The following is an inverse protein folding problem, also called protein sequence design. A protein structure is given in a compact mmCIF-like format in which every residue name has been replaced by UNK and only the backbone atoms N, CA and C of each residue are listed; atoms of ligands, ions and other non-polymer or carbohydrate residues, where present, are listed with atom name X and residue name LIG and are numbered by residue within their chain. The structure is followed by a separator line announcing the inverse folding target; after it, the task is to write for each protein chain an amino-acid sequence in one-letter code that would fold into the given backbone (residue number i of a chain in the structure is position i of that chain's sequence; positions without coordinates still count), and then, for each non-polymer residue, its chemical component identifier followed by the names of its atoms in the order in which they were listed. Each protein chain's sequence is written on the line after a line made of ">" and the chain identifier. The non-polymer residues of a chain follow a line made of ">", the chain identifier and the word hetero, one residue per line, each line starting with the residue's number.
data_IF_505360411878
#
_entry.id   IF_505360411878
#
_cell.length_a   1.000
_cell.length_b   1.000
_cell.length_c   1.000
_cell.angle_alpha   90.00
_cell.angle_beta   90.00
_cell.angle_gamma   90.00
#
_symmetry.space_group_name_H-M   'P 1'
#
loop_
_entity.id
_entity.type
_entity.pdbx_description
1 polymer ?
#
# COMPACT_ATOMS: atom_id res chain seq x y z
N UNK A 1 38.82 1.18 -8.66
CA UNK A 1 38.08 -0.35 -8.53
C UNK A 1 37.39 -0.05 -7.14
N UNK A 2 35.73 -0.82 -6.77
CA UNK A 2 35.25 -0.53 -5.46
C UNK A 2 35.67 -1.80 -5.24
N UNK A 3 36.37 -1.90 -4.23
CA UNK A 3 36.25 -3.39 -2.94
C UNK A 3 34.75 -3.89 -2.57
N UNK A 4 34.85 -4.91 -3.65
CA UNK A 4 33.85 -6.45 -3.39
C UNK A 4 33.29 -6.25 -2.18
N UNK A 5 32.26 -5.91 -1.59
CA UNK A 5 32.16 -6.19 -0.07
C UNK A 5 31.99 -7.47 0.21
N UNK A 6 32.19 -7.96 1.77
CA UNK A 6 32.32 -9.74 2.01
C UNK A 6 30.88 -9.99 1.74
N UNK A 7 29.65 -9.00 1.72
CA UNK A 7 28.37 -9.59 1.29
C UNK A 7 28.16 -9.87 -0.57
N UNK A 8 28.98 -8.87 -1.06
CA UNK A 8 29.42 -9.69 -2.22
C UNK A 8 30.27 -10.97 -2.87
N UNK A 9 31.01 -11.27 -2.47
CA UNK A 9 31.93 -12.32 -2.45
C UNK A 9 30.73 -13.48 -1.19
N UNK A 10 30.13 -13.56 -0.88
CA UNK A 10 28.83 -14.30 -0.31
C UNK A 10 27.95 -14.97 -1.33
N UNK A 11 27.22 -13.80 -1.91
CA UNK A 11 26.05 -13.86 -2.89
C UNK A 11 27.28 -14.27 -3.99
N UNK A 12 28.34 -14.19 -4.44
CA UNK A 12 28.70 -14.88 -5.54
C UNK A 12 29.12 -16.32 -5.31
N UNK A 13 29.49 -16.31 -4.01
CA UNK A 13 29.32 -18.20 -3.58
C UNK A 13 28.37 -18.98 -3.67
N UNK A 14 27.33 -18.10 -3.19
CA UNK A 14 25.61 -18.73 -3.18
C UNK A 14 25.42 -19.46 -4.99
N UNK A 15 25.76 -18.19 -5.68
CA UNK A 15 25.32 -18.34 -6.98
C UNK A 15 26.09 -19.37 -7.94
N UNK A 16 27.26 -19.52 -7.54
CA UNK A 16 28.65 -20.70 -7.92
C UNK A 16 27.51 -21.84 -7.37
N UNK A 17 26.87 -22.17 -6.43
CA UNK A 17 26.33 -23.42 -6.21
C UNK A 17 25.13 -23.70 -7.21
N UNK A 18 24.06 -22.76 -6.66
CA UNK A 18 22.86 -22.59 -7.07
C UNK A 18 22.78 -22.62 -8.74
N UNK A 19 23.60 -21.83 -9.47
CA UNK A 19 23.33 -21.83 -10.96
C UNK A 19 23.81 -23.29 -11.66
N UNK A 20 24.47 -23.75 -11.15
CA UNK A 20 24.04 -25.27 -12.01
C UNK A 20 22.87 -26.22 -11.79
N UNK A 21 22.02 -25.92 -10.34
CA UNK A 21 20.82 -27.01 -10.63
C UNK A 21 20.24 -25.97 -11.04
N UNK A 22 20.36 -24.32 -11.21
CA UNK A 22 19.50 -23.77 -11.79
C UNK A 22 19.17 -23.54 -13.61
N UNK A 23 20.23 -24.19 -13.89
CA UNK A 23 20.62 -24.39 -15.67
C UNK A 23 20.34 -25.86 -15.69
N UNK A 24 20.01 -26.91 -14.63
CA UNK A 24 19.36 -28.43 -15.18
C UNK A 24 18.08 -27.98 -14.86
N UNK A 25 17.57 -27.28 -13.88
CA UNK A 25 16.28 -27.34 -13.99
C UNK A 25 15.77 -26.54 -15.27
N UNK A 26 16.58 -25.55 -16.03
CA UNK A 26 16.12 -25.16 -17.44
C UNK A 26 16.08 -26.32 -18.32
N UNK A 27 17.13 -26.69 -18.05
CA UNK A 27 17.53 -27.88 -19.39
C UNK A 27 16.27 -29.06 -19.49
N UNK A 28 15.54 -29.31 -18.24
CA UNK A 28 14.63 -30.45 -18.34
C UNK A 28 13.45 -29.91 -18.49
N UNK A 29 13.16 -28.97 -18.62
CA UNK A 29 11.82 -27.98 -19.08
C UNK A 29 10.73 -27.14 -17.68
N UNK A 30 11.39 -27.46 -16.64
CA UNK A 30 10.73 -26.53 -15.43
C UNK A 30 10.53 -25.12 -15.93
N UNK A 31 9.45 -24.90 -15.67
CA UNK A 31 9.05 -23.68 -15.66
C UNK A 31 9.30 -23.08 -14.21
N UNK A 32 9.13 -20.93 -13.98
CA UNK A 32 9.51 -20.95 -12.83
C UNK A 32 7.96 -20.99 -12.22
N UNK A 33 7.09 -20.80 -12.85
CA UNK A 33 5.85 -21.35 -12.17
C UNK A 33 5.46 -22.85 -11.73
N UNK A 34 5.92 -23.77 -12.19
CA UNK A 34 6.08 -24.94 -12.21
C UNK A 34 6.98 -25.18 -10.54
N UNK A 35 8.45 -24.59 -10.70
CA UNK A 35 9.04 -24.90 -9.71
C UNK A 35 8.33 -23.80 -8.13
N UNK A 36 7.87 -22.74 -8.16
CA UNK A 36 7.02 -22.26 -7.00
C UNK A 36 5.92 -22.92 -6.84
N UNK A 37 4.39 -23.72 -7.94
CA UNK A 37 4.33 -24.90 -7.70
C UNK A 37 4.50 -26.10 -6.52
N UNK A 38 5.94 -26.45 -7.08
CA UNK A 38 6.47 -27.67 -6.36
C UNK A 38 6.74 -27.20 -4.66
N UNK A 39 7.26 -25.99 -4.29
CA UNK A 39 7.65 -25.37 -3.26
C UNK A 39 6.45 -25.30 -2.43
N UNK A 40 5.38 -24.84 -3.13
CA UNK A 40 3.59 -25.22 -2.36
C UNK A 40 3.58 -26.46 -2.09
N UNK A 41 3.72 -27.63 -2.99
CA UNK A 41 3.59 -29.23 -2.83
C UNK A 41 4.41 -29.42 -1.32
N UNK A 42 5.24 -29.25 -1.48
CA UNK A 42 6.65 -29.64 -0.46
C UNK A 42 6.06 -28.76 0.60
N UNK A 43 5.95 -27.66 0.85
CA UNK A 43 5.19 -26.91 1.86
C UNK A 43 4.00 -27.89 2.94
N UNK A 44 2.56 -28.20 1.58
CA UNK A 44 2.05 -29.09 2.62
C UNK A 44 2.83 -30.33 2.58
N UNK A 45 3.65 -30.95 2.37
CA UNK A 45 4.28 -31.81 2.86
C UNK A 45 4.55 -31.73 4.20
N UNK A 46 5.53 -30.74 4.20
CA UNK A 46 5.65 -30.60 5.94
C UNK A 46 4.45 -30.42 6.45
N UNK A 47 3.81 -29.56 6.36
CA UNK A 47 2.06 -29.94 7.07
C UNK A 47 1.29 -31.16 7.58
N UNK A 48 1.31 -32.30 6.29
CA UNK A 48 1.10 -33.42 6.71
C UNK A 48 2.34 -34.29 7.92
N UNK A 49 3.37 -33.96 7.42
CA UNK A 49 4.59 -34.52 8.93
C UNK A 49 3.96 -33.89 9.87
N UNK A 50 3.55 -33.05 10.21
CA UNK A 50 3.46 -32.15 11.38
C UNK A 50 2.36 -32.62 11.98
N UNK A 51 1.07 -33.27 11.04
CA UNK A 51 -0.37 -33.60 11.59
C UNK A 51 0.44 -34.94 11.43
N UNK A 52 1.01 -35.46 11.09
CA UNK A 52 1.17 -37.32 11.11
C UNK A 52 1.90 -37.38 12.27
N UNK A 53 2.89 -36.91 12.92
CA UNK A 53 3.59 -36.46 14.09
C UNK A 53 2.19 -36.30 15.24
N UNK A 54 1.41 -35.57 15.47
CA UNK A 54 0.50 -34.96 16.06
C UNK A 54 -0.74 -36.42 16.46
N UNK A 55 -0.89 -36.80 15.22
CA UNK A 55 -1.89 -37.99 15.58
C UNK A 55 -1.00 -39.69 15.97
N UNK A 56 0.12 -39.74 15.08
CA UNK A 56 1.01 -41.16 15.30
C UNK A 56 1.97 -41.22 16.95
N UNK A 57 2.73 -39.66 16.97
CA UNK A 57 4.01 -39.72 17.84
C UNK A 57 3.34 -39.47 19.20
N UNK A 58 3.97 -39.55 20.19
CA UNK A 58 3.96 -39.21 21.62
C UNK A 58 4.55 -37.90 21.38
N UNK A 59 4.05 -37.19 22.58
CA UNK A 59 4.61 -35.69 23.21
C UNK A 59 6.44 -35.62 23.18
N UNK A 60 6.90 -36.62 23.64
CA UNK A 60 8.07 -37.18 23.29
C UNK A 60 9.09 -37.18 22.56
N UNK A 61 8.48 -38.08 21.15
CA UNK A 61 8.87 -38.08 20.01
C UNK A 61 8.88 -36.62 18.60
N UNK A 62 10.09 -35.98 18.77
CA UNK A 62 10.36 -35.22 18.17
C UNK A 62 11.28 -35.45 16.95
N UNK A 63 10.83 -36.62 16.72
CA UNK A 63 11.78 -36.74 15.42
C UNK A 63 10.86 -36.84 13.73
N UNK A 64 9.31 -36.10 13.43
CA UNK A 64 9.01 -35.88 12.74
C UNK A 64 8.99 -33.87 12.80
N UNK A 65 8.90 -33.68 14.12
CA UNK A 65 9.16 -32.23 14.22
C UNK A 65 11.23 -31.95 13.38
N UNK A 66 11.73 -32.62 13.44
CA UNK A 66 12.90 -32.98 12.67
C UNK A 66 13.09 -33.11 11.21
N UNK A 67 12.24 -33.99 11.07
CA UNK A 67 11.72 -34.26 9.32
C UNK A 67 11.38 -33.26 8.53
N UNK A 68 10.21 -32.66 9.47
CA UNK A 68 9.73 -31.66 9.14
C UNK A 68 10.60 -30.06 9.00
N UNK A 69 11.76 -30.20 10.13
CA UNK A 69 12.49 -29.26 9.12
C UNK A 69 13.82 -29.21 8.26
N UNK A 70 13.65 -30.49 7.98
CA UNK A 70 14.64 -31.07 6.88
C UNK A 70 13.86 -30.44 5.46
N UNK A 71 13.06 -30.71 5.74
CA UNK A 71 11.81 -30.93 4.66
C UNK A 71 11.15 -29.37 4.32
N UNK A 72 11.42 -28.28 5.01
CA UNK A 72 11.16 -26.77 5.33
C UNK A 72 12.54 -26.35 4.47
N UNK A 73 13.69 -26.99 5.12
CA UNK A 73 14.77 -26.06 4.47
C UNK A 73 14.87 -26.40 3.30
N UNK A 74 14.44 -27.62 2.59
CA UNK A 74 14.10 -28.07 1.17
C UNK A 74 13.53 -27.31 0.25
N UNK A 75 12.38 -27.38 1.26
CA UNK A 75 11.02 -26.27 0.32
C UNK A 75 11.79 -25.22 -0.11
N UNK A 76 11.99 -24.46 1.05
CA UNK A 76 12.60 -23.25 1.00
C UNK A 76 13.52 -23.00 -0.30
N UNK A 77 14.48 -24.12 -0.47
CA UNK A 77 15.66 -23.67 -1.47
C UNK A 77 14.47 -23.85 -2.72
N UNK A 78 13.66 -24.14 -3.33
CA UNK A 78 12.36 -24.21 -4.09
C UNK A 78 12.45 -22.73 -4.35
N UNK A 79 11.72 -22.32 -3.17
CA UNK A 79 11.09 -21.11 -3.82
C UNK A 79 12.43 -19.86 -3.87
N UNK A 80 13.54 -20.64 -3.61
CA UNK A 80 14.69 -19.20 -4.07
C UNK A 80 15.03 -19.86 -5.72
N UNK A 81 15.15 -21.08 -6.11
CA UNK A 81 15.14 -21.23 -7.29
C UNK A 81 14.13 -20.48 -8.50
N UNK A 82 13.04 -20.83 -8.35
CA UNK A 82 11.97 -20.19 -9.21
C UNK A 82 12.16 -18.45 -9.62
N UNK A 83 12.78 -18.17 -8.95
CA UNK A 83 13.22 -16.37 -9.51
C UNK A 83 14.30 -16.81 -10.34
N UNK A 84 15.23 -17.70 -10.03
CA UNK A 84 16.54 -17.44 -10.70
C UNK A 84 16.43 -18.30 -12.31
N UNK A 85 15.46 -19.23 -12.10
CA UNK A 85 15.11 -19.66 -13.50
C UNK A 85 14.59 -19.30 -14.33
N UNK A 86 13.33 -18.30 -13.64
CA UNK A 86 12.56 -16.72 -14.62
C UNK A 86 13.73 -15.80 -14.76
N UNK A 87 14.95 -15.54 -14.29
CA UNK A 87 16.05 -15.20 -14.64
C UNK A 87 16.86 -15.14 -15.54
N UNK A 88 17.50 -16.44 -15.03
CA UNK A 88 18.50 -17.18 -16.00
C UNK A 88 17.86 -17.88 -17.18
N UNK A 89 16.68 -18.41 -17.19
CA UNK A 89 15.82 -18.63 -18.25
C UNK A 89 15.00 -17.93 -19.06
N UNK A 90 15.06 -16.39 -19.22
CA UNK A 90 14.79 -15.28 -19.50
C UNK A 90 13.21 -15.85 -19.53
N UNK A 91 12.55 -16.28 -18.50
CA UNK A 91 10.73 -16.75 -18.40
C UNK A 91 10.40 -15.26 -17.52
N UNK A 92 11.08 -14.72 -16.67
CA UNK A 92 10.57 -13.81 -16.24
C UNK A 92 8.83 -12.89 -16.90
N UNK A 93 7.96 -12.79 -16.04
CA UNK A 93 6.41 -12.23 -16.49
C UNK A 93 6.11 -11.35 -15.50
N UNK A 94 4.91 -10.65 -15.48
CA UNK A 94 4.14 -10.45 -14.50
C UNK A 94 3.48 -10.61 -13.93
N UNK A 95 2.53 -11.92 -14.37
CA UNK A 95 1.83 -12.72 -13.63
C UNK A 95 2.32 -14.00 -13.12
N UNK A 96 3.71 -14.43 -13.53
CA UNK A 96 4.85 -15.32 -12.36
C UNK A 96 4.86 -14.18 -11.48
N UNK A 97 5.18 -13.10 -11.37
CA UNK A 97 5.72 -12.50 -10.36
C UNK A 97 4.64 -12.34 -9.24
N UNK A 98 3.40 -12.32 -9.83
CA UNK A 98 2.10 -11.98 -8.91
C UNK A 98 1.84 -13.74 -8.54
N UNK A 99 1.83 -14.80 -9.28
CA UNK A 99 1.92 -16.05 -8.67
C UNK A 99 2.96 -16.94 -7.67
N UNK A 100 4.00 -16.45 -7.77
CA UNK A 100 5.14 -16.98 -7.10
C UNK A 100 4.67 -16.40 -5.80
N UNK A 101 4.44 -14.99 -5.68
CA UNK A 101 3.83 -13.88 -4.33
C UNK A 101 2.72 -14.72 -3.75
N UNK A 102 1.46 -14.87 -4.36
CA UNK A 102 0.51 -15.77 -3.84
C UNK A 102 0.85 -16.97 -3.39
N UNK A 103 1.42 -18.35 -4.32
CA UNK A 103 1.81 -19.06 -3.27
C UNK A 103 2.98 -19.05 -2.21
N UNK A 104 3.57 -18.23 -2.03
CA UNK A 104 4.30 -17.86 -0.91
C UNK A 104 3.61 -18.08 0.11
N UNK A 105 2.29 -16.72 0.18
CA UNK A 105 1.17 -16.99 1.31
C UNK A 105 0.99 -18.06 1.76
N UNK A 106 0.25 -18.86 0.56
CA UNK A 106 -0.27 -19.58 1.25
C UNK A 106 0.55 -20.96 1.10
N UNK A 107 2.11 -21.17 1.05
CA UNK A 107 3.06 -21.98 1.45
C UNK A 107 3.69 -21.88 2.78
N UNK A 108 3.25 -20.27 3.08
CA UNK A 108 3.25 -20.11 4.68
C UNK A 108 2.46 -20.36 5.57
N UNK A 109 1.00 -20.00 5.17
CA UNK A 109 -0.37 -20.30 5.97
C UNK A 109 -0.10 -21.81 6.14
N UNK A 110 -0.22 -22.82 5.16
CA UNK A 110 -0.14 -24.59 5.26
C UNK A 110 0.87 -24.72 6.62
N UNK A 111 2.11 -24.61 6.24
CA UNK A 111 3.39 -24.72 6.83
C UNK A 111 2.95 -24.23 8.42
N UNK A 112 2.39 -23.42 8.95
CA UNK A 112 2.16 -22.45 10.12
C UNK A 112 1.22 -23.13 10.57
N UNK A 113 -0.17 -23.84 9.59
CA UNK A 113 -1.54 -25.04 9.93
C UNK A 113 -0.82 -25.87 10.94
N UNK A 114 0.03 -26.81 10.02
CA UNK A 114 0.77 -27.55 10.54
C UNK A 114 1.58 -27.60 11.92
N UNK A 115 2.39 -26.53 11.88
CA UNK A 115 3.29 -26.46 13.09
C UNK A 115 1.86 -26.09 14.78
N UNK A 116 0.77 -25.30 14.17
CA UNK A 116 -0.24 -25.13 15.21
C UNK A 116 -0.74 -26.58 15.48
N UNK A 117 -1.21 -27.03 14.72
CA UNK A 117 -1.62 -28.16 14.97
C UNK A 117 -1.04 -29.57 15.39
N UNK A 118 0.25 -29.68 15.55
CA UNK A 118 1.15 -30.18 16.22
C UNK A 118 1.56 -29.87 17.72
N UNK A 119 1.57 -28.50 17.60
CA UNK A 119 1.83 -27.94 19.05
C UNK A 119 0.15 -28.07 20.03
N UNK A 120 -1.08 -27.91 19.14
CA UNK A 120 -2.02 -28.27 20.18
C UNK A 120 -2.04 -29.27 20.65
N UNK A 121 -2.13 -30.31 19.35
CA UNK A 121 -2.70 -31.77 19.63
C UNK A 121 -1.25 -32.24 21.15
N UNK A 122 -0.38 -32.13 21.30
CA UNK A 122 0.64 -32.05 22.17
C UNK A 122 0.68 -31.58 23.68
N UNK A 123 -0.34 -30.54 23.98
CA UNK A 123 -0.76 -29.89 24.78
C UNK A 123 0.10 -28.74 24.77
N UNK A 124 1.26 -27.80 24.22
CA UNK A 124 1.85 -26.77 24.10
C UNK A 124 0.72 -25.43 23.60
N UNK A 125 -0.33 -25.28 24.13
CA UNK A 125 -1.35 -24.97 24.01
C UNK A 125 -0.97 -22.96 23.47
N UNK A 126 0.07 -22.76 24.72
CA UNK A 126 0.78 -21.35 24.74
C UNK A 126 1.68 -21.03 23.38
N UNK A 127 2.30 -22.21 22.72
CA UNK A 127 3.68 -22.11 21.90
C UNK A 127 2.80 -21.81 20.19
N UNK A 128 1.49 -22.82 20.25
CA UNK A 128 0.54 -22.70 19.53
C UNK A 128 0.16 -21.20 19.15
N UNK A 129 -0.50 -20.31 20.34
CA UNK A 129 -0.78 -19.04 20.18
C UNK A 129 0.26 -18.12 19.98
N UNK A 130 1.84 -18.59 20.21
CA UNK A 130 2.85 -17.59 19.72
C UNK A 130 3.09 -17.89 18.10
N UNK A 131 2.89 -19.25 17.57
CA UNK A 131 2.83 -19.62 16.51
C UNK A 131 1.97 -18.97 15.36
N UNK A 132 0.70 -18.62 15.55
CA UNK A 132 -0.53 -18.06 15.37
C UNK A 132 0.04 -16.37 15.57
N UNK A 133 0.56 -16.07 15.91
CA UNK A 133 0.88 -14.67 16.21
C UNK A 133 2.09 -14.82 15.18
N UNK A 134 3.33 -15.57 15.00
CA UNK A 134 4.13 -15.54 14.07
C UNK A 134 3.34 -15.53 12.60
N UNK A 135 2.59 -16.47 12.14
CA UNK A 135 1.55 -16.55 11.06
C UNK A 135 1.27 -15.10 10.70
N UNK A 136 0.55 -14.58 11.54
CA UNK A 136 -0.19 -13.12 11.75
C UNK A 136 0.84 -11.99 11.12
N UNK A 137 1.97 -12.15 12.31
CA UNK A 137 3.19 -11.45 11.78
C UNK A 137 3.94 -11.60 10.18
N UNK A 138 3.89 -12.78 9.72
CA UNK A 138 4.44 -13.09 8.55
C UNK A 138 3.85 -12.80 7.10
N UNK A 139 2.29 -12.95 7.59
CA UNK A 139 1.62 -12.35 6.55
C UNK A 139 1.35 -10.29 6.57
N UNK A 140 1.72 -9.81 7.39
CA UNK A 140 1.51 -8.57 7.55
C UNK A 140 2.84 -7.87 7.07
N UNK A 141 3.92 -8.92 7.35
CA UNK A 141 5.64 -8.11 6.97
C UNK A 141 5.43 -8.07 5.34
N UNK A 142 4.42 -9.37 4.68
CA UNK A 142 4.53 -9.20 3.17
C UNK A 142 3.79 -8.13 2.92
N UNK A 143 2.23 -8.05 3.17
CA UNK A 143 1.15 -7.46 2.35
C UNK A 143 1.50 -5.78 3.26
N UNK A 144 2.34 -5.22 3.84
CA UNK A 144 2.58 -3.91 4.15
C UNK A 144 3.64 -3.63 3.14
N UNK A 145 4.51 -4.34 2.48
CA UNK A 145 5.24 -4.38 1.52
C UNK A 145 4.58 -4.16 0.35
N UNK A 146 3.79 -5.04 0.34
CA UNK A 146 2.96 -5.03 -1.50
C UNK A 146 2.35 -3.98 -1.51
N UNK A 147 1.44 -3.17 -0.39
CA UNK A 147 0.76 -2.33 -0.46
C UNK A 147 1.48 -0.79 -0.21
N UNK A 148 2.56 -0.75 0.16
CA UNK A 148 3.56 0.50 0.28
C UNK A 148 4.32 0.46 -1.28
N UNK A 149 4.47 -0.49 -1.94
CA UNK A 149 5.01 -0.72 -3.26
C UNK A 149 3.27 -0.45 -4.07
N UNK A 150 2.56 -0.72 -4.01
CA UNK A 150 1.57 -0.33 -4.79
C UNK A 150 0.98 1.11 -4.70
N UNK A 151 1.68 1.76 -3.45
CA UNK A 151 1.58 3.06 -3.58
C UNK A 151 2.65 3.77 -4.12
N UNK A 152 3.56 3.23 -4.41
CA UNK A 152 5.05 3.97 -5.12
C UNK A 152 6.22 4.02 -4.22
N UNK A 153 6.46 3.75 -2.86
CA UNK A 153 6.85 3.37 -1.79
C UNK A 153 8.16 2.26 -1.89
N UNK A 154 9.07 2.40 -1.95
CA UNK A 154 10.06 1.34 -1.76
C UNK A 154 10.14 1.03 -0.14
N UNK A 155 9.79 -0.37 0.06
CA UNK A 155 9.88 -1.00 1.12
C UNK A 155 10.40 -2.29 1.15
N UNK A 156 11.86 -2.28 1.75
CA UNK A 156 12.98 -3.07 1.11
C UNK A 156 13.20 -3.54 2.62
N UNK A 157 13.16 -2.88 3.62
CA UNK A 157 13.98 -3.55 4.70
C UNK A 157 13.72 -3.78 5.86
N UNK A 158 13.63 -4.14 7.18
CA UNK A 158 12.83 -4.79 8.62
C UNK A 158 14.02 -6.55 8.33
N UNK A 159 13.69 -6.56 10.12
CA UNK A 159 14.21 -8.09 10.11
C UNK A 159 12.88 -8.57 9.92
N UNK A 160 13.39 -10.52 9.93
CA UNK A 160 12.22 -11.03 9.50
C UNK A 160 11.60 -10.96 8.10
N UNK A 161 12.25 -11.32 7.26
CA UNK A 161 11.74 -11.37 5.67
C UNK A 161 12.04 -13.06 5.47
N UNK A 162 11.36 -13.52 4.71
CA UNK A 162 10.86 -14.69 3.97
C UNK A 162 12.22 -15.33 4.26
N UNK A 163 12.89 -14.93 3.64
CA UNK A 163 14.71 -15.99 3.66
C UNK A 163 14.89 -16.12 5.53
N UNK A 164 15.17 -15.16 6.31
CA UNK A 164 14.87 -15.41 7.48
C UNK A 164 14.21 -16.32 8.29
N UNK A 165 12.72 -15.98 8.15
CA UNK A 165 12.06 -16.96 8.99
C UNK A 165 11.56 -18.24 7.92
N UNK A 166 12.18 -18.61 7.15
CA UNK A 166 12.54 -20.13 6.66
C UNK A 166 13.36 -20.89 7.36
N UNK A 167 14.69 -19.85 7.51
CA UNK A 167 15.89 -20.40 8.12
C UNK A 167 15.58 -21.16 9.56
N UNK A 168 15.09 -19.72 10.10
CA UNK A 168 14.99 -19.66 11.51
C UNK A 168 13.71 -21.22 11.98
N UNK A 169 13.14 -21.26 11.19
CA UNK A 169 12.31 -22.39 11.23
C UNK A 169 12.77 -23.54 11.06
N UNK A 170 13.33 -23.65 10.14
CA UNK A 170 13.46 -25.05 9.52
C UNK A 170 14.65 -25.43 10.74
N UNK A 171 15.78 -24.60 10.66
CA UNK A 171 17.13 -24.94 11.38
C UNK A 171 16.34 -25.02 12.70
N UNK A 172 15.57 -24.51 14.00
CA UNK A 172 15.04 -24.69 15.11
C UNK A 172 14.25 -25.98 14.82
N UNK A 173 13.46 -26.37 13.75
CA UNK A 173 12.79 -27.60 13.81
C UNK A 173 13.70 -28.91 13.83
N UNK A 174 14.73 -28.73 12.86
CA UNK A 174 15.65 -30.01 12.56
C UNK A 174 16.62 -29.75 13.84
N UNK A 175 16.84 -29.21 14.32
CA UNK A 175 17.71 -29.13 15.83
C UNK A 175 17.29 -29.20 17.05
N UNK A 176 15.71 -29.39 17.17
CA UNK A 176 14.64 -30.02 18.02
C UNK A 176 14.87 -31.09 17.62
N UNK A 177 15.22 -31.64 16.47
CA UNK A 177 14.36 -33.14 16.25
C UNK A 177 15.92 -33.69 16.68
N UNK A 178 16.76 -33.65 16.19
CA UNK A 178 18.11 -33.84 16.66
C UNK A 178 18.70 -33.26 18.30
N UNK A 179 18.47 -32.93 18.46
CA UNK A 179 18.72 -32.63 19.95
C UNK A 179 17.92 -33.79 21.00
N UNK A 180 16.26 -33.86 20.37
CA UNK A 180 15.36 -35.34 20.93
C UNK A 180 16.17 -36.41 20.86
N UNK A 181 16.98 -36.76 20.17
CA UNK A 181 17.92 -37.89 19.85
C UNK A 181 19.01 -38.00 20.71
N UNK A 182 19.67 -37.07 21.19
CA UNK A 182 20.97 -37.43 22.27
C UNK A 182 20.51 -36.88 23.50
N UNK A 183 19.55 -35.98 23.80
CA UNK A 183 18.92 -35.65 25.56
C UNK A 183 17.47 -35.94 25.83
N UNK A 184 17.07 -36.91 24.33
CA UNK A 184 15.24 -37.38 24.78
C UNK A 184 14.53 -35.62 24.39
N UNK A 185 13.73 -36.80 23.90
CA UNK A 185 12.67 -35.69 23.67
C UNK A 185 11.16 -35.16 24.73
N UNK A 186 11.39 -35.97 25.96
CA UNK A 186 10.43 -35.47 27.15
C UNK A 186 12.04 -34.51 28.02
N UNK A 187 13.20 -34.28 27.86
CA UNK A 187 13.48 -33.90 28.47
C UNK A 187 13.44 -32.51 29.14
N UNK A 188 13.36 -32.17 30.47
CA UNK A 188 12.85 -30.83 31.46
C UNK A 188 14.48 -30.26 32.30
N UNK A 189 14.36 -29.10 31.90
CA UNK A 189 15.12 -28.66 33.00
C UNK A 189 14.81 -27.57 33.91
N UNK A 190 15.06 -27.68 35.64
CA UNK A 190 14.16 -27.34 36.85
C UNK A 190 15.33 -26.18 37.72
N UNK A 191 14.92 -25.27 37.56
CA UNK A 191 15.48 -24.16 38.26
C UNK A 191 14.79 -24.34 39.92
N UNK A 192 15.68 -24.75 41.17
CA UNK A 192 15.25 -24.30 42.16
C UNK A 192 14.91 -22.92 42.39
N UNK A 193 13.73 -22.86 42.78
CA UNK A 193 13.13 -21.62 43.04
C UNK A 193 12.08 -21.12 41.97
N UNK A 194 12.27 -21.72 40.93
CA UNK A 194 11.28 -21.17 39.89
C UNK A 194 9.87 -22.09 39.73
N UNK A 195 8.75 -21.68 39.76
CA UNK A 195 7.77 -23.17 39.89
C UNK A 195 7.11 -23.65 38.38
N UNK A 196 7.91 -23.48 37.16
CA UNK A 196 7.69 -24.12 35.86
C UNK A 196 9.12 -24.47 35.26
N UNK A 197 8.88 -25.33 34.86
CA UNK A 197 10.19 -26.00 33.98
C UNK A 197 10.75 -24.61 32.92
N UNK A 198 12.09 -24.67 32.89
CA UNK A 198 12.71 -23.14 32.28
C UNK A 198 13.19 -24.02 30.92
N UNK A 199 12.98 -25.14 30.73
CA UNK A 199 13.95 -25.70 29.24
C UNK A 199 13.01 -26.73 29.39
N UNK A 200 12.38 -27.08 27.92
CA UNK A 200 11.75 -28.75 27.66
C UNK A 200 12.63 -28.82 26.50
N UNK A 201 12.87 -30.28 25.70
CA UNK A 201 13.67 -30.10 24.39
C UNK A 201 12.69 -29.30 23.45
N UNK A 202 11.32 -29.48 23.44
CA UNK A 202 10.66 -28.76 22.46
C UNK A 202 10.60 -27.43 22.22
N UNK A 203 11.27 -26.51 23.29
CA UNK A 203 11.82 -24.77 23.57
C UNK A 203 12.83 -24.61 22.56
N UNK A 204 13.54 -25.46 22.14
CA UNK A 204 14.66 -25.55 21.02
C UNK A 204 13.23 -25.10 19.49
N UNK A 205 12.48 -25.52 19.33
CA UNK A 205 11.91 -25.21 18.50
C UNK A 205 10.21 -24.14 18.72
N UNK A 206 10.18 -24.33 20.07
CA UNK A 206 9.32 -22.97 20.24
C UNK A 206 9.82 -21.74 20.54
N UNK A 207 10.75 -21.46 21.72
CA UNK A 207 11.77 -20.76 21.66
C UNK A 207 11.74 -19.74 20.46
N UNK A 208 12.33 -20.05 19.58
CA UNK A 208 12.51 -19.30 18.25
C UNK A 208 11.21 -18.77 17.61
N UNK A 209 10.34 -19.33 17.74
CA UNK A 209 8.91 -18.87 17.01
C UNK A 209 8.56 -18.29 17.50
N UNK A 210 8.74 -18.19 18.97
CA UNK A 210 7.98 -16.98 19.48
C UNK A 210 8.79 -15.69 19.52
N UNK A 211 9.88 -15.67 19.37
CA UNK A 211 11.10 -14.53 19.19
C UNK A 211 10.74 -14.39 17.57
N UNK A 212 10.43 -14.99 16.62
CA UNK A 212 9.92 -14.89 15.29
C UNK A 212 8.56 -14.18 15.22
N UNK A 213 7.14 -15.05 16.43
CA UNK A 213 5.70 -14.06 16.33
C UNK A 213 6.45 -12.47 16.99
N UNK A 214 7.10 -12.13 17.75
CA UNK A 214 7.49 -10.62 18.19
C UNK A 214 8.26 -10.24 17.03
N UNK A 215 8.93 -10.54 16.71
CA UNK A 215 10.00 -9.78 15.56
C UNK A 215 9.35 -9.10 14.11
N UNK A 216 8.63 -10.03 13.60
CA UNK A 216 7.30 -9.88 12.80
C UNK A 216 6.94 -8.93 12.77
N UNK A 217 6.15 -9.16 14.12
CA UNK A 217 4.88 -7.90 14.06
C UNK A 217 5.69 -6.80 14.08
N UNK A 218 7.05 -6.66 14.87
CA UNK A 218 7.66 -5.34 15.25
C UNK A 218 7.84 -4.74 13.67
N UNK A 219 8.12 -5.68 12.88
CA UNK A 219 8.78 -5.54 11.67
C UNK A 219 7.46 -4.81 10.65
N UNK A 220 6.38 -5.59 10.73
CA UNK A 220 5.38 -5.02 9.61
C UNK A 220 4.80 -3.48 10.56
N UNK A 221 4.78 -3.64 11.92
CA UNK A 221 4.91 -2.13 12.14
C UNK A 221 5.68 -1.00 11.84
N UNK A 222 6.95 -1.42 11.91
CA UNK A 222 8.17 -0.50 11.44
C UNK A 222 8.09 -0.17 10.01
N UNK A 223 7.56 -1.42 9.02
CA UNK A 223 7.67 -1.33 7.63
C UNK A 223 6.25 -0.25 7.50
N UNK A 224 5.06 -0.27 8.55
CA UNK A 224 3.96 0.79 7.98
C UNK A 224 4.30 1.81 7.91
N UNK A 225 5.40 2.33 9.25
CA UNK A 225 5.75 3.61 10.07
C UNK A 225 6.38 4.13 8.64
N UNK A 226 7.80 3.33 8.73
CA UNK A 226 8.33 3.79 7.14
C UNK A 226 7.69 4.48 6.16
N UNK A 227 6.67 3.81 5.51
CA UNK A 227 5.51 4.37 4.68
C UNK A 227 5.17 5.41 4.18
N UNK A 228 4.52 5.73 6.31
CA UNK A 228 4.34 6.92 6.23
C UNK A 228 5.21 7.73 6.57
N UNK A 229 6.34 7.79 6.84
CA UNK A 229 7.05 8.98 6.80
C UNK A 229 7.59 9.12 5.49
N UNK A 230 8.00 7.98 4.27
CA UNK A 230 8.03 8.06 3.24
C UNK A 230 7.30 9.13 2.33
N UNK A 231 5.73 9.11 1.90
CA UNK A 231 4.81 9.68 2.06
C UNK A 231 4.55 11.14 2.40
N UNK A 232 4.94 11.38 3.96
CA UNK A 232 5.04 12.88 3.84
C UNK A 232 6.71 13.12 3.06
N UNK A 233 7.31 12.67 3.38
CA UNK A 233 8.30 13.11 2.96
C UNK A 233 8.08 13.60 1.45
N UNK A 234 7.69 12.92 0.34
CA UNK A 234 7.32 13.13 -1.24
C UNK A 234 6.42 13.94 -1.15
N UNK A 235 5.30 14.37 -0.15
CA UNK A 235 4.41 15.69 0.03
C UNK A 235 5.43 16.91 0.37
N UNK A 236 5.92 17.09 0.89
CA UNK A 236 6.80 17.66 1.23
C UNK A 236 8.17 18.47 0.64
N UNK A 237 8.35 17.14 -0.30
CA UNK A 237 9.56 17.76 -1.80
C UNK A 237 8.68 17.88 -2.18
N UNK A 238 7.57 18.08 -2.86
CA UNK A 238 6.29 18.48 -3.59
C UNK A 238 6.06 19.95 -3.50
N UNK A 239 5.83 19.56 -2.40
CA UNK A 239 5.50 21.47 -1.39
C UNK A 239 7.04 22.41 -1.66
N UNK A 240 8.24 21.77 -1.76
CA UNK A 240 9.23 22.30 -1.80
C UNK A 240 9.83 22.50 -3.18
N UNK A 241 9.55 21.49 -3.83
CA UNK A 241 9.86 22.21 -5.57
C UNK A 241 8.89 23.14 -5.90
N UNK A 242 7.63 23.40 -5.64
CA UNK A 242 6.93 24.34 -5.83
C UNK A 242 7.53 25.51 -5.23
N UNK A 243 8.66 25.71 -4.40
CA UNK A 243 8.86 27.06 -4.22
C UNK A 243 10.22 27.01 -3.99
N UNK A 244 11.07 26.70 -5.48
CA UNK A 244 12.29 27.21 -5.57
C UNK A 244 12.36 28.44 -6.45
N UNK A 245 13.91 29.19 -6.05
CA UNK A 245 14.11 30.57 -5.80
C UNK A 245 13.90 31.63 -6.85
N UNK A 246 13.76 30.70 -8.10
CA UNK A 246 13.38 31.78 -9.70
C UNK A 246 13.03 33.03 -9.54
N UNK A 247 11.51 32.92 -9.10
CA UNK A 247 10.43 33.74 -8.79
C UNK A 247 10.41 35.05 -7.49
N UNK A 248 11.50 34.51 -6.38
CA UNK A 248 11.46 35.74 -5.62
C UNK A 248 12.04 36.83 -5.61
N UNK A 249 13.17 36.88 -6.55
CA UNK A 249 13.96 38.16 -7.19
C UNK A 249 12.52 39.14 -7.80
N UNK A 250 11.76 38.58 -8.74
CA UNK A 250 10.43 39.65 -8.96
C UNK A 250 9.42 40.13 -7.96
N UNK A 251 9.55 39.33 -6.92
CA UNK A 251 8.20 39.69 -6.28
C UNK A 251 9.07 40.80 -5.09
N UNK A 252 10.56 41.33 -4.62
CA UNK A 252 11.06 42.12 -3.84
C UNK A 252 11.36 43.04 -5.18
N UNK A 253 10.93 43.30 -6.18
CA UNK A 253 11.31 44.64 -7.03
C UNK A 253 9.81 45.04 -6.86
N UNK A 254 8.87 44.60 -6.71
CA UNK A 254 7.53 44.74 -6.72
C UNK A 254 6.77 45.29 -5.60
N UNK A 255 7.58 45.07 -4.26
CA UNK A 255 7.39 45.06 -3.37
C UNK A 255 8.02 47.18 -2.60
N UNK A 256 8.65 47.21 -3.15
CA UNK A 256 9.35 48.81 -3.32
C UNK A 256 8.43 49.50 -3.45
N UNK A 257 7.71 49.16 -4.80
CA UNK A 257 6.41 50.20 -5.57
C UNK A 257 5.28 50.56 -4.37
N UNK A 258 5.34 49.64 -3.39
CA UNK A 258 3.64 49.37 -2.59
C UNK A 258 3.86 50.61 -1.78
N UNK A 259 4.75 50.76 -1.40
CA UNK A 259 5.04 51.36 0.01
C UNK A 259 5.20 53.04 0.08
N UNK A 260 4.78 53.65 -1.24
CA UNK A 260 4.83 54.85 -1.60
C UNK A 260 3.39 55.23 -1.55
N UNK A 261 2.44 54.73 -1.53
CA UNK A 261 0.91 54.57 -0.78
C UNK A 261 0.00 54.35 -0.15
N UNK A 262 0.26 54.96 1.25
CA UNK A 262 -0.57 54.07 2.37
C UNK A 262 -1.86 54.10 1.98
N UNK A 263 -2.43 53.66 2.38
CA UNK A 263 -4.12 53.67 3.48
C UNK A 263 -4.15 52.57 4.43
N UNK A 264 -4.88 52.05 5.76
CA UNK A 264 -5.97 51.32 5.77
C UNK A 264 -5.62 49.77 6.48
N UNK A 265 -5.16 50.25 7.71
CA UNK A 265 -4.96 48.92 9.05
C UNK A 265 -6.56 48.08 8.46
N UNK A 266 -6.83 46.79 8.46
CA UNK A 266 -8.22 46.39 8.53
C UNK A 266 -7.34 44.57 9.73
N UNK A 267 -8.01 44.33 10.49
CA UNK A 267 -7.90 43.27 10.74
C UNK A 267 -8.15 42.10 10.41
N UNK A 268 -8.41 41.13 9.96
CA UNK A 268 -8.80 39.54 10.00
C UNK A 268 -7.41 38.17 9.44
N UNK A 269 -7.97 37.24 9.72
CA UNK A 269 -7.51 35.69 9.85
C UNK A 269 -6.67 35.38 8.64
N UNK A 270 -5.53 34.65 8.46
CA UNK A 270 -4.77 34.28 7.93
C UNK A 270 -5.50 34.61 6.03
N UNK A 271 -4.78 35.06 5.35
CA UNK A 271 -5.10 35.06 3.68
C UNK A 271 -5.40 33.50 2.95
N UNK A 272 -6.12 34.23 2.73
CA UNK A 272 -6.46 32.91 1.31
C UNK A 272 -5.01 32.85 0.46
N UNK A 273 -4.41 31.38 0.16
CA UNK A 273 -3.50 31.46 -0.70
C UNK A 273 -3.91 31.78 -2.38
N UNK A 274 -3.24 32.83 -3.47
CA UNK A 274 -3.72 33.01 -4.42
C UNK A 274 -3.17 31.28 -5.64
N UNK A 275 -3.97 31.13 -5.84
CA UNK A 275 -3.98 29.91 -6.74
C UNK A 275 -4.29 30.11 -8.39
N UNK A 276 -3.70 29.82 -9.12
CA UNK A 276 -3.88 30.01 -10.54
C UNK A 276 -5.18 29.32 -10.75
N UNK A 277 -5.98 30.19 -11.93
CA UNK A 277 -6.80 29.99 -12.29
C UNK A 277 -6.78 29.22 -13.55
N UNK A 278 -7.63 28.11 -14.11
CA UNK A 278 -7.66 27.30 -14.72
C UNK A 278 -7.79 28.07 -16.24
N UNK A 279 -7.14 27.75 -17.31
CA UNK A 279 -7.69 28.69 -18.65
C UNK A 279 -7.46 28.09 -19.51
N UNK A 280 -7.88 28.43 -20.88
CA UNK A 280 -8.03 27.57 -22.36
C UNK A 280 -8.45 26.15 -22.43
N UNK A 281 -9.16 25.91 -21.43
CA UNK A 281 -10.23 24.30 -21.34
C UNK A 281 -11.75 24.83 -21.82
N UNK A 282 -11.60 24.72 -23.13
CA UNK A 282 -13.10 24.58 -24.15
C UNK A 282 -14.30 24.79 -23.14
N UNK A 283 -14.68 22.91 -22.79
CA UNK A 283 -15.59 22.53 -22.31
C UNK A 283 -15.73 22.67 -20.40
N UNK A 284 -14.81 22.95 -19.70
CA UNK A 284 -14.69 23.61 -18.17
C UNK A 284 -15.92 23.39 -17.73
N UNK A 285 -16.24 22.86 -16.76
CA UNK A 285 -17.90 22.71 -15.98
C UNK A 285 -17.52 23.83 -14.58
N UNK A 286 -16.34 23.47 -13.92
CA UNK A 286 -16.16 24.24 -12.53
C UNK A 286 -14.59 22.85 -12.25
N UNK A 287 -13.94 24.19 -11.41
CA UNK A 287 -12.74 23.29 -10.79
C UNK A 287 -12.65 23.56 -9.11
N UNK A 288 -12.31 22.74 -9.17
CA UNK A 288 -11.83 22.06 -7.52
C UNK A 288 -10.09 23.35 -6.72
N UNK A 289 -9.90 23.48 -6.30
CA UNK A 289 -8.95 24.14 -5.23
C UNK A 289 -8.88 23.52 -3.54
N UNK A 290 -8.06 23.52 -3.15
CA UNK A 290 -7.70 22.92 -1.84
C UNK A 290 -6.77 23.51 -1.25
N UNK A 291 -6.33 23.89 0.25
CA UNK A 291 -4.90 24.10 0.85
C UNK A 291 -4.77 22.72 1.45
N UNK A 292 -3.21 21.93 1.50
CA UNK A 292 -2.36 23.16 1.41
C UNK A 292 -1.57 23.31 -0.57
N UNK A 293 -2.47 22.64 -1.14
CA UNK A 293 -2.02 22.48 -2.76
C UNK A 293 -2.27 23.04 -3.52
N UNK A 294 -1.67 23.66 -4.47
CA UNK A 294 -1.94 24.21 -5.52
C UNK A 294 -2.46 23.99 -6.72
N UNK A 295 -2.72 22.46 -7.09
CA UNK A 295 -2.80 21.88 -7.93
C UNK A 295 -4.36 21.70 -8.32
N UNK A 296 -4.82 21.97 -9.08
CA UNK A 296 -6.50 21.98 -9.56
C UNK A 296 -7.07 20.43 -10.35
N UNK A 297 -8.11 20.34 -9.31
CA UNK A 297 -9.04 19.33 -10.06
C UNK A 297 -9.97 20.11 -10.91
N UNK A 298 -10.14 19.73 -12.00
CA UNK A 298 -10.85 19.93 -13.66
C UNK A 298 -11.92 19.19 -13.25
N UNK A 299 -13.45 19.33 -13.82
CA UNK A 299 -13.88 19.21 -14.16
C UNK A 299 -14.90 19.38 -15.24
N UNK A 300 -14.32 18.43 -16.87
CA UNK A 300 -14.85 19.07 -17.95
C UNK A 300 -15.77 17.88 -18.21
N UNK A 301 -16.96 18.71 -19.95
CA UNK A 301 -17.60 17.54 -20.33
C UNK A 301 -16.56 16.76 -21.25
N UNK A 302 -17.62 15.23 -21.10
CA UNK A 302 -16.62 14.51 -21.50
C UNK A 302 -17.84 14.22 -23.00
N UNK A 303 -17.07 14.27 -23.94
CA UNK A 303 -17.25 14.48 -25.29
C UNK A 303 -16.60 13.40 -26.14
N UNK A 304 -17.54 12.58 -26.76
CA UNK A 304 -17.24 11.57 -27.90
C UNK A 304 -16.49 12.10 -29.16
N UNK A 305 -15.86 11.27 -30.14
CA UNK A 305 -15.58 11.74 -30.92
C UNK A 305 -16.10 12.72 -32.24
N UNK A 306 -17.22 12.06 -32.32
CA UNK A 306 -18.34 13.08 -32.81
C UNK A 306 -18.55 14.19 -31.84
N UNK A 307 -18.22 14.65 -30.75
CA UNK A 307 -18.88 15.87 -30.37
C UNK A 307 -20.39 15.49 -29.69
N UNK A 308 -20.71 14.52 -29.47
CA UNK A 308 -21.93 14.15 -28.85
C UNK A 308 -21.12 13.70 -27.44
N UNK A 309 -22.70 14.00 -26.06
CA UNK A 309 -22.08 13.78 -24.88
C UNK A 309 -21.99 12.15 -24.63
N UNK A 310 -20.31 11.85 -23.64
CA UNK A 310 -20.47 10.62 -23.35
C UNK A 310 -21.54 10.23 -22.21
N UNK A 311 -22.97 9.69 -22.43
CA UNK A 311 -24.22 9.49 -21.54
C UNK A 311 -23.95 8.76 -20.11
N UNK A 312 -22.70 7.55 -20.53
CA UNK A 312 -22.49 6.79 -19.42
C UNK A 312 -21.35 7.18 -18.73
N UNK A 313 -20.10 8.59 -19.26
CA UNK A 313 -19.89 9.26 -18.31
C UNK A 313 -19.38 10.51 -18.59
N UNK A 314 -20.72 11.13 -18.54
CA UNK A 314 -20.53 12.53 -19.00
C UNK A 314 -19.21 13.76 -18.39
N UNK A 315 -18.97 13.85 -16.94
CA UNK A 315 -17.69 14.09 -16.74
C UNK A 315 -16.45 13.72 -16.79
N UNK A 316 -15.33 14.60 -17.35
CA UNK A 316 -14.24 13.94 -17.26
C UNK A 316 -13.29 14.96 -16.48
N UNK A 317 -12.78 13.97 -15.02
CA UNK A 317 -12.20 14.37 -14.08
C UNK A 317 -10.59 14.47 -13.95
N UNK A 318 -10.05 15.32 -14.04
CA UNK A 318 -8.35 15.02 -13.88
C UNK A 318 -7.65 16.33 -13.12
N UNK A 319 -6.51 16.17 -12.94
CA UNK A 319 -5.22 17.33 -12.61
C UNK A 319 -4.88 18.18 -13.58
N UNK A 320 -5.08 19.34 -13.02
CA UNK A 320 -4.26 20.06 -13.47
C UNK A 320 -3.17 20.77 -12.47
N UNK A 321 -2.13 20.12 -12.83
CA UNK A 321 -0.95 20.09 -11.98
C UNK A 321 0.08 21.38 -12.14
N UNK A 322 -0.07 22.80 -12.25
CA UNK A 322 0.63 23.50 -11.76
C UNK A 322 2.24 23.39 -11.48
N UNK A 323 2.26 22.68 -10.38
CA UNK A 323 3.40 22.22 -10.08
C UNK A 323 4.82 21.46 -10.94
N UNK A 324 4.17 20.88 -12.02
CA UNK A 324 4.64 20.01 -12.98
C UNK A 324 3.88 20.71 -14.73
N UNK A 325 4.12 21.98 -14.50
CA UNK A 325 4.07 23.05 -15.34
C UNK A 325 2.94 22.89 -16.23
N UNK A 326 1.62 22.65 -15.28
CA UNK A 326 0.08 22.93 -15.92
C UNK A 326 -0.13 21.49 -17.35
N UNK A 327 0.58 20.38 -16.54
CA UNK A 327 0.45 19.39 -17.25
C UNK A 327 -1.05 18.32 -16.68
N UNK A 328 -1.90 17.62 -17.26
CA UNK A 328 -3.25 17.31 -17.80
C UNK A 328 -2.93 16.03 -17.36
N UNK A 329 -3.28 15.54 -15.69
CA UNK A 329 -2.92 14.27 -15.92
C UNK A 329 -4.32 13.48 -14.79
N UNK A 330 -4.52 11.88 -15.33
CA UNK A 330 -5.94 11.22 -14.57
C UNK A 330 -5.59 11.29 -12.97
N UNK A 331 -7.10 11.10 -13.07
CA UNK A 331 -6.88 10.57 -11.29
C UNK A 331 -6.79 9.34 -11.39
N UNK A 332 -5.60 8.90 -10.11
CA UNK A 332 -5.96 7.07 -9.80
C UNK A 332 -7.07 6.97 -9.31
N UNK A 333 -7.23 5.60 -9.32
CA UNK A 333 -8.23 4.59 -8.33
C UNK A 333 -8.76 5.10 -7.39
N UNK A 334 -7.77 5.20 -6.55
CA UNK A 334 -8.12 5.87 -5.09
C UNK A 334 -8.88 7.25 -5.22
N UNK A 335 -7.80 7.95 -6.06
CA UNK A 335 -8.75 9.50 -5.84
C UNK A 335 -10.05 9.41 -6.29
N UNK A 336 -10.37 8.71 -7.58
CA UNK A 336 -11.45 8.55 -8.30
C UNK A 336 -13.02 8.05 -7.50
N UNK A 337 -12.20 6.59 -6.72
CA UNK A 337 -13.65 6.62 -5.85
C UNK A 337 -13.88 6.73 -4.42
N UNK A 338 -12.92 7.72 -3.61
CA UNK A 338 -12.82 8.09 -2.54
C UNK A 338 -12.81 9.66 -2.59
N UNK A 339 -12.30 10.48 -3.25
CA UNK A 339 -12.09 11.58 -3.21
C UNK A 339 -12.79 13.11 -3.96
N UNK A 340 -11.82 12.53 -5.34
CA UNK A 340 -13.00 13.78 -6.00
C UNK A 340 -13.11 13.54 -7.25
N UNK A 341 -13.31 12.13 -7.40
CA UNK A 341 -14.43 11.30 -8.44
C UNK A 341 -16.37 12.43 -8.21
N UNK A 342 -16.83 11.77 -8.68
CA UNK A 342 -18.25 11.98 -8.95
C UNK A 342 -19.20 10.45 -8.94
N UNK A 343 -20.46 10.38 -8.56
CA UNK A 343 -21.34 9.94 -9.01
C UNK A 343 -22.66 10.20 -9.71
N UNK A 344 -22.89 10.01 -10.95
CA UNK A 344 -23.91 10.69 -12.12
C UNK A 344 -25.10 9.46 -12.01
N UNK A 345 -25.83 10.24 -11.94
CA UNK A 345 -26.98 9.86 -11.94
C UNK A 345 -28.44 10.59 -13.36
N UNK A 346 -28.58 9.71 -14.29
CA UNK A 346 -29.56 10.06 -15.25
C UNK A 346 -30.44 10.67 -14.93
N UNK A 347 -31.37 11.67 -15.27
CA UNK A 347 -32.85 12.17 -14.74
C UNK A 347 -33.47 12.20 -15.55
N UNK A 348 -33.24 12.92 -17.08
CA UNK A 348 -33.51 12.45 -18.30
C UNK A 348 -32.73 13.01 -19.59
N UNK A 349 -32.99 13.06 -20.78
CA UNK A 349 -32.45 13.01 -21.60
C UNK A 349 -31.28 13.99 -21.90
N UNK A 350 -31.52 14.88 -21.21
CA UNK A 350 -30.40 15.98 -21.09
C UNK A 350 -30.10 16.25 -19.71
N UNK A 351 -30.39 16.19 -18.63
CA UNK A 351 -30.20 16.56 -17.49
C UNK A 351 -29.47 14.92 -16.52
N UNK A 352 -28.59 15.42 -15.69
CA UNK A 352 -28.04 14.62 -15.09
C UNK A 352 -27.59 15.29 -13.58
N UNK A 353 -28.09 14.51 -12.87
CA UNK A 353 -27.66 14.63 -11.27
C UNK A 353 -26.34 13.69 -10.56
N UNK A 354 -25.26 14.79 -10.28
CA UNK A 354 -23.85 14.82 -10.22
C UNK A 354 -23.78 15.18 -8.68
N UNK A 355 -22.83 13.77 -7.54
CA UNK A 355 -22.69 14.18 -6.32
C UNK A 355 -21.01 13.97 -6.21
N UNK A 356 -20.71 14.57 -5.43
CA UNK A 356 -19.07 14.07 -5.18
C UNK A 356 -19.16 12.77 -4.33
N UNK A 357 -17.98 12.09 -4.59
CA UNK A 357 -18.22 10.89 -3.62
C UNK A 357 -17.59 11.18 -2.32
N UNK A 358 -16.70 12.29 -2.11
CA UNK A 358 -16.39 12.49 -0.75
C UNK A 358 -17.54 13.15 0.23
N UNK A 359 -18.58 13.36 -0.61
CA UNK A 359 -19.50 14.67 -0.34
C UNK A 359 -20.85 14.53 -0.65
N UNK A 360 -22.17 13.77 -0.52
CA UNK A 360 -23.47 13.55 -1.42
C UNK A 360 -24.32 14.43 -1.10
N UNK A 361 -24.32 15.26 -0.02
CA UNK A 361 -25.36 16.15 0.75
C UNK A 361 -25.39 17.23 -0.06
N UNK A 362 -24.87 17.72 -1.11
CA UNK A 362 -25.06 18.75 -2.23
C UNK A 362 -25.30 18.66 -3.41
N UNK A 363 -25.95 17.93 -4.18
CA UNK A 363 -26.37 17.56 -5.68
C UNK A 363 -25.90 18.67 -5.97
N UNK A 364 -25.42 18.88 -7.58
CA UNK A 364 -24.82 19.31 -8.56
C UNK A 364 -25.96 18.79 -9.74
N UNK A 365 -26.16 20.05 -10.59
CA UNK A 365 -26.61 19.09 -12.03
C UNK A 365 -26.26 19.43 -13.57
N UNK A 366 -25.80 18.94 -14.17
CA UNK A 366 -25.95 19.22 -15.71
C UNK A 366 -26.74 19.34 -16.35
N UNK A 367 -26.79 20.21 -16.85
CA UNK A 367 -28.08 20.51 -18.40
C UNK A 367 -27.70 21.68 -18.86
N UNK A 368 -28.49 21.29 -20.62
CA UNK A 368 -27.90 22.51 -21.04
C UNK A 368 -28.90 23.85 -20.52
N UNK A 369 -27.39 25.14 -21.04
CA UNK A 369 -28.10 26.73 -21.07
C UNK A 369 -29.35 26.73 -22.03
N UNK A 370 -29.92 27.88 -22.29
CA UNK A 370 -30.50 28.12 -23.08
C UNK A 370 -29.70 28.62 -24.66
N UNK A 371 -28.87 28.54 -24.23
CA UNK A 371 -27.75 28.36 -25.70
C UNK A 371 -27.36 27.46 -26.03
N UNK A 372 -28.22 25.91 -25.34
CA UNK A 372 -27.83 24.69 -25.62
C UNK A 372 -26.71 24.14 -25.42
N UNK A 373 -25.56 24.85 -24.55
CA UNK A 373 -24.47 24.18 -23.80
C UNK A 373 -24.77 23.84 -22.47
N UNK A 374 -23.94 22.52 -22.31
CA UNK A 374 -23.98 21.78 -21.28
C UNK A 374 -23.40 22.83 -20.15
N UNK A 375 -23.82 22.62 -19.04
CA UNK A 375 -23.56 23.56 -17.97
C UNK A 375 -23.36 22.75 -16.36
N UNK A 376 -22.80 22.96 -15.38
CA UNK A 376 -22.67 22.91 -14.09
C UNK A 376 -23.77 23.59 -13.08
N UNK A 377 -24.90 23.43 -12.15
CA UNK A 377 -25.62 24.15 -11.81
C UNK A 377 -25.63 23.67 -10.13
N UNK A 378 -25.93 24.42 -9.22
CA UNK A 378 -26.16 23.73 -7.77
C UNK A 378 -26.76 25.15 -7.22
N UNK A 379 -27.26 24.41 -6.26
CA UNK A 379 -28.13 25.14 -5.57
C UNK A 379 -27.17 26.07 -4.17
N UNK A 380 -26.68 27.50 -4.42
CA UNK A 380 -25.66 28.21 -3.88
C UNK A 380 -26.60 29.52 -3.60
N UNK A 381 -26.70 29.81 -1.92
CA UNK A 381 -27.33 30.85 -0.83
C UNK A 381 -28.74 30.79 -1.59
N UNK A 382 -29.45 29.73 -1.59
CA UNK A 382 -30.69 29.07 -1.79
C UNK A 382 -31.28 29.55 -3.18
N UNK A 383 -30.41 29.82 -4.45
CA UNK A 383 -30.80 29.99 -5.69
C UNK A 383 -29.93 29.07 -6.83
N UNK A 384 -30.21 28.65 -7.20
CA UNK A 384 -29.80 28.09 -8.12
C UNK A 384 -29.07 28.53 -9.20
N UNK A 385 -27.55 28.34 -9.16
CA UNK A 385 -26.78 29.28 -9.84
C UNK A 385 -25.37 28.29 -10.96
N UNK A 386 -25.12 28.56 -11.65
CA UNK A 386 -24.03 28.56 -12.23
C UNK A 386 -22.53 28.29 -11.64
N UNK A 387 -21.93 26.77 -11.10
CA UNK A 387 -20.92 26.58 -10.63
C UNK A 387 -20.12 26.68 -11.19
N UNK A 388 -18.61 28.18 -10.95
CA UNK A 388 -17.89 28.31 -11.19
C UNK A 388 -16.75 27.34 -10.85
N UNK A 389 -16.38 27.37 -9.41
CA UNK A 389 -15.59 26.99 -8.86
C UNK A 389 -15.73 26.62 -7.24
N UNK A 390 -15.30 25.68 -6.84
CA UNK A 390 -15.11 24.76 -5.19
C UNK A 390 -14.21 25.62 -4.60
N UNK A 391 -13.75 25.54 -3.82
CA UNK A 391 -12.56 25.93 -2.74
C UNK A 391 -12.91 25.13 -1.22
N UNK A 392 -11.67 24.77 -0.94
CA UNK A 392 -11.57 23.58 -0.07
C UNK A 392 -10.46 23.94 1.06
N UNK A 393 -10.95 24.72 2.64
CA UNK A 393 -9.77 24.94 3.33
C UNK A 393 -9.63 23.77 4.08
N UNK A 394 -8.29 23.22 4.29
CA UNK A 394 -8.09 22.22 5.46
C UNK A 394 -6.91 22.49 6.09
N UNK A 395 -7.31 22.42 7.28
CA UNK A 395 -6.37 22.27 8.55
C UNK A 395 -5.64 21.20 9.11
N UNK A 396 -4.76 20.48 8.37
CA UNK A 396 -4.28 18.87 8.79
C UNK A 396 -5.11 17.82 8.88
N UNK A 397 -5.00 16.89 9.34
CA UNK A 397 -6.00 15.89 8.98
C UNK A 397 -5.26 14.78 8.06
N UNK A 398 -5.60 13.62 7.88
CA UNK A 398 -5.01 12.30 6.91
C UNK A 398 -5.96 12.87 5.29
N UNK A 399 -5.35 11.95 4.51
CA UNK A 399 -5.98 11.64 3.05
C UNK A 399 -7.34 10.94 3.58
N UNK A 400 -7.82 9.82 4.43
CA UNK A 400 -8.97 9.65 4.47
C UNK A 400 -9.70 10.26 5.68
N UNK A 401 -9.30 11.03 6.27
CA UNK A 401 -9.99 12.27 7.69
C UNK A 401 -9.43 13.73 7.63
N UNK A 402 -9.23 14.37 6.63
CA UNK A 402 -9.19 15.64 6.42
C UNK A 402 -9.62 16.46 7.53
N UNK A 403 -9.02 17.44 7.68
CA UNK A 403 -10.03 18.37 8.88
C UNK A 403 -10.51 19.62 7.99
N UNK A 404 -11.27 19.69 7.62
CA UNK A 404 -12.07 20.71 6.77
C UNK A 404 -12.32 21.74 7.84
N UNK A 405 -12.41 23.04 7.51
CA UNK A 405 -12.31 24.48 7.73
C UNK A 405 -13.85 24.62 7.55
N UNK A 406 -13.79 24.55 6.44
CA UNK A 406 -15.25 25.04 5.46
C UNK A 406 -14.65 24.61 3.86
N UNK A 407 -15.94 24.37 3.23
CA UNK A 407 -16.16 24.99 1.82
C UNK A 407 -16.48 25.99 1.41
N UNK A 408 -16.54 26.71 0.13
CA UNK A 408 -16.75 27.50 -0.07
C UNK A 408 -17.35 27.22 -1.59
N UNK A 409 -18.45 28.26 -1.90
CA UNK A 409 -19.04 27.73 -3.41
C UNK A 409 -18.80 28.99 -3.97
N UNK A 410 -18.94 28.97 -5.23
CA UNK A 410 -18.54 30.31 -6.00
C UNK A 410 -19.60 30.05 -7.40
N UNK A 411 -20.09 30.38 -7.64
CA UNK A 411 -21.21 30.72 -9.09
C UNK A 411 -21.48 32.00 -9.54
N UNK A 412 -22.36 31.41 -10.30
CA UNK A 412 -22.85 32.89 -11.06
C UNK A 412 -24.72 32.79 -11.30
N UNK A 413 -25.38 33.35 -11.21
CA UNK A 413 -26.56 33.61 -11.30
C UNK A 413 -26.79 33.08 -12.98
N UNK A 414 -27.40 32.79 -13.30
CA UNK A 414 -27.62 32.43 -14.57
C UNK A 414 -28.99 33.87 -15.27
N UNK A 415 -29.47 34.17 -14.88
CA UNK A 415 -30.37 35.17 -14.34
C UNK A 415 -30.23 36.66 -14.39
N UNK A 416 -29.33 37.16 -13.78
CA UNK A 416 -28.77 38.39 -13.21
C UNK A 416 -27.27 38.36 -13.59
N UNK A 417 -26.28 37.38 -14.02
CA UNK A 417 -25.20 37.86 -14.25
C UNK A 417 -24.42 37.90 -12.81
N UNK A 418 -25.47 38.22 -11.03
CA UNK A 418 -24.52 37.90 -10.01
C UNK A 418 -23.96 37.12 -9.54
N UNK A 419 -22.85 37.60 -8.57
CA UNK A 419 -21.88 36.63 -8.49
C UNK A 419 -22.70 36.23 -6.88
N UNK A 420 -22.34 34.77 -6.98
CA UNK A 420 -23.37 33.71 -5.66
C UNK A 420 -22.48 33.24 -4.75
N UNK A 421 -21.93 33.66 -3.81
CA UNK A 421 -20.91 32.78 -3.14
C UNK A 421 -21.50 32.21 -1.44
N UNK A 422 -21.06 30.86 -1.47
CA UNK A 422 -21.63 29.96 -0.12
C UNK A 422 -20.71 29.36 0.92
N UNK A 423 -20.33 29.93 1.94
CA UNK A 423 -19.64 29.16 2.90
C UNK A 423 -20.18 28.05 3.76
N UNK A 424 -20.14 26.82 3.56
CA UNK A 424 -20.03 25.58 4.79
C UNK A 424 -19.57 25.15 5.33
N UNK A 425 -19.50 24.46 6.45
CA UNK A 425 -18.87 23.10 7.39
C UNK A 425 -18.93 21.89 7.00
N UNK A 426 -18.50 21.17 6.04
CA UNK A 426 -19.25 19.88 5.60
C UNK A 426 -19.25 18.67 6.94
#
# INVERSE_FOLDING_TARGET
>A
MKKSTFRDKLQQGIYVVINPVVKGLIKIGLTPNAVTTIGLILNIGVAIIFIVGAEKSNRGDLSYVGWAGALILFAGLFDMLDGQVARLGKMSSKFGALYDSVLDRYSELVLFLGICYYLVAHHYFLSSLFAFIALIGSMMVSYTRARAEGLGIECKGGLMQRPERVVLIALSALGCGIASHYIGGGYKLFIPGIPFHVFETMSIFTVPITVLAIMSNITAINRLREAKRSLEKEQIMEEHKSKTPGKQLIAVIGIFIILLTGIGAHAGGPERPKFPVPTGIPHMLYYLQRTPNSNTVVYDLNLKSDGTLDEDDPVNVYWLRYTEGGTKKGLNFIQRKFAYGIKVKRLSAEKYEIKSVAYDGRPMYLMKSDKGQYQMYMKISNTMALLNNIWIQIEGGTFWVPNVVYVELNGTDPATGAVKTERFKP
#
